data_IF_234785997482
#
_entry.id   IF_234785997482
#
_cell.length_a   1.000
_cell.length_b   1.000
_cell.length_c   1.000
_cell.angle_alpha   90.00
_cell.angle_beta   90.00
_cell.angle_gamma   90.00
#
_symmetry.space_group_name_H-M   'P 1'
#
loop_
_entity.id
_entity.type
_entity.pdbx_description
1 polymer ?
#
# COMPACT_ATOMS: atom_id res chain seq x y z
N UNK A 1 -16.59 -8.39 13.34
CA UNK A 1 -15.09 -8.41 12.92
C UNK A 1 -14.26 -9.14 13.43
N UNK A 2 -13.54 -10.31 13.20
CA UNK A 2 -12.39 -10.79 14.26
C UNK A 2 -11.17 -9.63 13.95
N UNK A 3 -10.62 -9.35 14.73
CA UNK A 3 -9.15 -8.63 15.09
C UNK A 3 -8.18 -9.19 14.19
N UNK A 4 -7.55 -8.63 13.16
CA UNK A 4 -6.08 -9.34 12.92
C UNK A 4 -5.10 -9.43 13.89
N UNK A 5 -4.38 -10.04 14.51
CA UNK A 5 -3.16 -10.08 15.08
C UNK A 5 -2.35 -9.70 14.92
N UNK A 6 -1.64 -8.13 14.82
CA UNK A 6 -0.82 -7.79 14.30
C UNK A 6 -0.95 -7.39 12.59
N UNK A 7 -1.58 -7.03 12.53
CA UNK A 7 -1.93 -6.50 11.12
C UNK A 7 -0.91 -5.75 10.17
N UNK A 8 0.01 -6.46 8.93
CA UNK A 8 1.05 -5.58 8.53
C UNK A 8 0.20 -4.65 7.89
N UNK A 9 1.57 -3.56 7.63
CA UNK A 9 1.24 -2.74 6.66
C UNK A 9 0.84 -3.02 5.51
N UNK A 10 -0.03 -2.12 4.87
CA UNK A 10 -0.38 -2.42 3.19
C UNK A 10 1.21 -2.57 2.78
N UNK A 11 1.69 -1.54 2.36
CA UNK A 11 3.05 -1.29 1.89
C UNK A 11 3.59 -2.20 1.74
N UNK A 12 3.91 -3.82 2.51
CA UNK A 12 4.19 -4.91 1.75
C UNK A 12 3.90 -5.55 1.08
N UNK A 13 2.51 -5.70 0.67
CA UNK A 13 2.05 -5.81 -0.25
C UNK A 13 2.70 -5.03 -1.58
N UNK A 14 2.66 -3.71 -1.39
CA UNK A 14 3.02 -2.99 -2.65
C UNK A 14 4.67 -3.47 -3.20
N UNK A 15 5.34 -3.71 -2.31
CA UNK A 15 6.70 -4.37 -2.60
C UNK A 15 6.60 -5.53 -3.03
N UNK A 16 5.75 -6.50 -2.50
CA UNK A 16 5.87 -8.03 -2.77
C UNK A 16 5.40 -7.85 -4.25
N UNK A 17 4.07 -7.00 -4.78
CA UNK A 17 3.77 -6.88 -5.68
C UNK A 17 4.69 -5.80 -6.99
N UNK A 18 5.54 -4.96 -6.54
CA UNK A 18 6.35 -4.36 -7.39
C UNK A 18 7.76 -6.06 -7.51
N UNK A 19 7.68 -6.73 -6.99
CA UNK A 19 9.03 -8.13 -6.95
C UNK A 19 8.45 -8.57 -8.05
N UNK A 20 7.32 -9.26 -7.38
CA UNK A 20 6.15 -10.60 -8.66
C UNK A 20 6.43 -9.47 -10.12
N UNK A 21 6.00 -8.39 -10.32
CA UNK A 21 6.07 -7.42 -11.67
C UNK A 21 7.06 -7.30 -12.08
N UNK A 22 8.24 -7.42 -11.46
CA UNK A 22 9.71 -6.65 -11.40
C UNK A 22 9.93 -4.96 -12.31
N UNK A 23 8.78 -4.55 -11.24
CA UNK A 23 8.96 -3.04 -10.87
C UNK A 23 9.66 -2.56 -9.92
N UNK A 24 10.62 -1.74 -10.60
CA UNK A 24 11.26 -0.20 -9.85
C UNK A 24 10.33 0.27 -8.92
N UNK A 25 10.85 1.05 -7.89
CA UNK A 25 10.26 2.18 -7.09
C UNK A 25 9.91 3.45 -8.09
N UNK A 26 10.86 3.76 -8.54
CA UNK A 26 10.55 4.56 -10.36
C UNK A 26 9.93 4.18 -11.23
N UNK A 27 9.68 3.13 -11.61
CA UNK A 27 9.10 2.72 -12.64
C UNK A 27 6.90 2.31 -12.14
N UNK A 28 6.68 2.51 -10.53
CA UNK A 28 6.04 1.80 -10.02
C UNK A 28 5.13 3.89 -9.91
N UNK A 29 6.43 4.58 -9.44
CA UNK A 29 5.98 5.91 -8.72
C UNK A 29 5.53 6.96 -10.28
N UNK A 30 5.96 6.71 -11.25
CA UNK A 30 5.40 6.89 -12.79
C UNK A 30 4.53 6.79 -12.98
N UNK A 31 4.00 5.28 -12.76
CA UNK A 31 2.68 4.40 -13.19
C UNK A 31 1.58 5.10 -12.73
N UNK A 32 1.73 5.49 -10.56
CA UNK A 32 0.90 6.27 -9.82
C UNK A 32 0.77 7.49 -9.82
N UNK A 33 1.34 8.17 -11.12
CA UNK A 33 1.57 9.35 -10.83
C UNK A 33 2.23 10.40 -9.42
N UNK A 34 3.11 9.56 -9.08
CA UNK A 34 3.31 10.36 -7.68
C UNK A 34 5.12 10.30 -7.75
N UNK A 35 5.76 10.90 -6.45
CA UNK A 35 7.16 11.14 -6.24
C UNK A 35 7.51 9.59 -6.20
N UNK A 36 9.00 9.02 -6.38
CA UNK A 36 9.85 7.77 -6.21
C UNK A 36 9.98 7.96 -5.11
N UNK A 37 10.30 9.05 -3.91
CA UNK A 37 10.03 8.89 -2.65
C UNK A 37 8.37 9.02 -1.75
N UNK A 38 7.45 9.15 -2.87
CA UNK A 38 6.19 8.65 -1.70
C UNK A 38 6.20 6.79 -1.98
N UNK A 39 6.47 6.46 -2.62
CA UNK A 39 6.56 4.45 -3.23
C UNK A 39 7.38 4.31 -2.18
N UNK A 40 8.57 5.13 -2.16
CA UNK A 40 9.71 3.99 -0.92
C UNK A 40 9.26 4.03 0.29
N UNK A 41 8.52 5.36 0.70
CA UNK A 41 8.06 5.68 2.12
C UNK A 41 6.91 4.76 2.31
N UNK A 42 6.09 4.28 1.53
CA UNK A 42 4.67 3.35 1.45
C UNK A 42 5.51 2.11 1.64
N UNK A 43 6.18 1.88 0.40
CA UNK A 43 7.05 0.24 0.99
C UNK A 43 7.85 0.29 2.33
N UNK A 44 8.23 0.79 2.75
CA UNK A 44 9.19 0.89 4.02
C UNK A 44 7.77 1.04 5.45
N UNK A 45 6.64 1.31 4.81
CA UNK A 45 5.90 1.65 6.49
C UNK A 45 5.78 2.67 6.87
N UNK A 46 6.26 4.21 5.92
CA UNK A 46 6.51 5.10 6.97
C UNK A 46 5.91 6.31 6.12
N UNK A 47 4.71 5.87 5.50
CA UNK A 47 3.41 6.79 4.95
C UNK A 47 2.36 5.87 4.53
N UNK A 48 1.30 5.92 5.09
CA UNK A 48 -0.10 5.55 5.11
C UNK A 48 -0.69 5.22 3.54
N UNK A 49 -1.61 4.00 3.04
CA UNK A 49 -2.12 4.38 2.03
C UNK A 49 -3.02 5.36 2.49
N UNK A 50 -3.45 6.56 1.79
CA UNK A 50 -4.53 7.35 1.72
C UNK A 50 -5.80 7.18 0.34
N UNK A 51 -6.83 7.18 0.69
CA UNK A 51 -8.11 7.07 -0.30
C UNK A 51 -7.84 7.00 -2.05
N UNK A 52 -6.56 8.04 -2.12
CA UNK A 52 -6.07 8.58 -3.33
C UNK A 52 -4.95 7.41 -3.83
N UNK A 53 -4.30 7.50 -3.29
CA UNK A 53 -3.43 6.37 -3.06
C UNK A 53 -3.95 4.52 -3.18
N UNK A 54 -5.25 4.23 -2.33
CA UNK A 54 -5.62 3.34 -2.82
C UNK A 54 -6.43 3.13 -3.97
N UNK A 55 -7.03 4.15 -4.62
CA UNK A 55 -7.70 4.27 -6.12
C UNK A 55 -6.33 3.75 -7.09
N UNK A 56 -5.24 4.69 -6.88
CA UNK A 56 -4.49 3.84 -7.68
C UNK A 56 -3.85 3.00 -7.64
N UNK A 57 -3.45 2.19 -6.57
CA UNK A 57 -2.76 0.80 -6.52
C UNK A 57 -4.25 -0.23 -7.14
N UNK A 58 -5.28 0.10 -6.75
CA UNK A 58 -6.35 -0.36 -7.21
C UNK A 58 -6.37 -0.81 -8.87
N UNK A 59 -5.38 -0.27 -9.63
CA UNK A 59 -5.54 0.60 -10.93
C UNK A 59 -4.32 -0.40 -11.39
N UNK A 60 -3.39 0.18 -10.50
CA UNK A 60 -1.69 -0.39 -11.02
C UNK A 60 -1.55 -1.76 -10.98
N UNK A 61 -1.75 -1.91 -9.44
CA UNK A 61 -1.33 -3.18 -8.70
C UNK A 61 -2.91 -3.87 -9.03
N UNK A 62 -3.80 -3.86 -9.08
CA UNK A 62 -5.04 -4.85 -8.78
C UNK A 62 -6.08 -4.76 -7.40
N UNK A 63 -6.97 -5.27 -6.97
CA UNK A 63 -7.51 -5.90 -5.72
C UNK A 63 -8.34 -4.12 -6.13
N UNK A 64 -9.47 -4.40 -5.14
CA UNK A 64 -10.35 -2.88 -4.97
C UNK A 64 -9.83 -1.91 -3.82
N UNK A 65 -9.81 -0.53 -4.02
CA UNK A 65 -9.91 0.60 -3.34
C UNK A 65 -10.67 0.15 -1.58
N UNK A 66 -11.31 -0.88 -1.60
CA UNK A 66 -11.85 -1.04 -0.37
C UNK A 66 -11.07 -2.30 0.13
N UNK A 67 -10.46 -3.04 -0.38
CA UNK A 67 -9.37 -4.16 0.21
C UNK A 67 -7.91 -3.05 0.91
N UNK A 68 -7.50 -1.96 -0.34
CA UNK A 68 -6.48 -1.64 0.31
C UNK A 68 -6.49 -0.12 1.92
N UNK A 69 -8.14 0.20 1.85
CA UNK A 69 -8.04 0.71 2.51
C UNK A 69 -8.49 0.43 3.79
N UNK A 70 -9.67 -0.92 3.55
CA UNK A 70 -9.37 -1.99 5.10
C UNK A 70 -8.14 -2.69 5.54
N UNK A 71 -7.02 -2.93 4.72
CA UNK A 71 -5.73 -3.28 5.44
C UNK A 71 -5.14 -1.95 6.06
N UNK A 72 -5.26 -0.79 5.73
CA UNK A 72 -4.86 0.57 6.31
C UNK A 72 -5.40 0.59 7.80
N UNK A 73 -6.68 0.77 7.55
CA UNK A 73 -7.79 0.71 8.91
C UNK A 73 -7.23 -0.56 9.85
N UNK A 74 -7.26 -1.58 9.23
CA UNK A 74 -6.82 -2.51 10.17
C UNK A 74 -5.25 -2.31 10.72
N UNK A 75 -4.23 -2.01 10.40
CA UNK A 75 -3.02 -1.46 10.76
C UNK A 75 -2.78 -0.29 11.78
N UNK A 76 -3.87 0.81 11.53
CA UNK A 76 -3.85 1.69 11.86
C UNK A 76 -4.65 1.92 13.49
N UNK A 77 -5.32 0.59 13.70
CA UNK A 77 -6.21 0.54 14.86
C UNK A 77 -5.57 -0.58 15.27
N UNK A 78 -4.79 -1.15 15.02
CA UNK A 78 -3.57 -2.00 16.14
C UNK A 78 -2.40 -1.39 16.00
N UNK A 79 -1.98 -0.01 15.53
CA UNK A 79 -0.86 0.41 16.16
C UNK A 79 -1.22 1.50 16.81
N UNK A 80 -2.72 2.23 17.09
CA UNK A 80 -3.42 2.90 18.08
C UNK A 80 -3.36 2.14 19.38
N UNK A 81 -3.65 1.08 19.47
CA UNK A 81 -3.58 0.15 21.02
C UNK A 81 -2.49 -0.26 21.37
#
# INVERSE_FOLDING_TARGET
MAMMYNPPHPGILVKEAMETLNLSVRGLAKTLGVTPSTVQRLVVGKSDVSPEMALKLSVVIGSSLQVWMGMQIDYDLWQAK
#
